data_IF_716898614040
#
_entry.id   IF_716898614040
#
_cell.length_a   1.000
_cell.length_b   1.000
_cell.length_c   1.000
_cell.angle_alpha   90.00
_cell.angle_beta   90.00
_cell.angle_gamma   90.00
#
_symmetry.space_group_name_H-M   'P 1'
#
loop_
_entity.id
_entity.type
_entity.pdbx_description
1 polymer ?
#
# COMPACT_ATOMS: atom_id res chain seq x y z
N UNK A 1 21.59 -0.55 -4.29
CA UNK A 1 20.70 0.72 -3.80
C UNK A 1 19.75 0.10 -3.17
N UNK A 2 19.63 1.14 -2.10
CA UNK A 2 18.65 0.03 -1.08
C UNK A 2 17.18 0.54 -1.76
N UNK A 3 16.12 -0.31 -1.45
CA UNK A 3 14.48 -0.04 -1.55
C UNK A 3 14.37 0.97 -0.44
N UNK A 4 13.24 1.40 -0.71
CA UNK A 4 12.84 2.42 0.17
C UNK A 4 12.10 1.39 0.88
N UNK A 5 11.51 0.46 0.27
CA UNK A 5 10.26 -0.69 1.02
C UNK A 5 11.62 -2.23 1.47
N UNK A 6 13.26 -1.87 1.82
CA UNK A 6 13.61 -3.01 2.29
C UNK A 6 13.06 -3.26 3.84
N UNK A 7 12.73 -2.25 4.57
CA UNK A 7 12.09 -2.33 5.79
C UNK A 7 11.36 -3.63 5.90
N UNK A 8 10.36 -3.82 4.91
CA UNK A 8 9.40 -4.67 5.06
C UNK A 8 10.13 -6.13 5.20
N UNK A 9 11.12 -6.48 4.94
CA UNK A 9 12.14 -7.72 4.94
C UNK A 9 12.13 -8.29 6.62
N UNK A 10 11.99 -7.01 7.43
CA UNK A 10 12.41 -7.24 8.92
C UNK A 10 10.48 -7.95 9.35
N UNK A 11 9.81 -8.26 9.21
CA UNK A 11 8.36 -8.30 9.35
C UNK A 11 8.13 -9.36 8.59
N UNK A 12 7.29 -10.40 9.76
CA UNK A 12 6.75 -11.57 9.36
C UNK A 12 5.10 -11.64 8.41
N UNK A 13 5.28 -12.17 7.54
CA UNK A 13 4.13 -12.01 6.76
C UNK A 13 4.01 -11.11 6.20
N UNK A 14 4.91 -10.40 5.68
CA UNK A 14 4.87 -8.88 5.11
C UNK A 14 5.98 -9.43 3.48
N UNK A 15 6.01 -10.59 3.58
CA UNK A 15 7.22 -11.31 2.15
C UNK A 15 6.37 -10.43 0.87
N UNK A 16 5.71 -11.08 0.69
CA UNK A 16 4.64 -10.70 -0.81
C UNK A 16 4.57 -9.01 -1.03
N UNK A 17 4.23 -8.39 0.19
CA UNK A 17 3.71 -6.95 -0.23
C UNK A 17 5.20 -6.36 0.02
N UNK A 18 6.23 -6.51 0.32
CA UNK A 18 7.80 -6.55 -0.04
C UNK A 18 8.04 -6.62 -1.58
N UNK A 19 7.97 -8.07 -1.55
CA UNK A 19 7.89 -8.45 -3.18
C UNK A 19 7.33 -7.04 -4.43
N UNK A 20 6.23 -7.22 -4.07
CA UNK A 20 5.25 -5.97 -4.89
C UNK A 20 5.38 -4.48 -4.58
N UNK A 21 5.75 -4.54 -3.74
CA UNK A 21 6.37 -2.64 -3.54
C UNK A 21 7.84 -2.46 -4.15
N UNK A 22 9.09 -3.56 -4.17
CA UNK A 22 9.81 -3.22 -4.86
C UNK A 22 10.15 -3.49 -6.17
N UNK A 23 8.81 -4.61 -6.69
CA UNK A 23 8.61 -4.32 -8.00
C UNK A 23 7.93 -3.17 -8.42
N UNK A 24 6.83 -2.69 -7.74
CA UNK A 24 6.26 -0.76 -7.91
C UNK A 24 7.16 -0.20 -8.12
N UNK A 25 8.85 0.08 -7.17
CA UNK A 25 9.36 1.15 -6.88
C UNK A 25 10.33 0.93 -8.17
N UNK A 26 10.65 -0.27 -8.92
CA UNK A 26 11.02 -0.43 -10.36
C UNK A 26 10.60 -0.12 -11.21
N UNK A 27 9.23 -0.30 -11.30
CA UNK A 27 8.94 0.05 -11.99
C UNK A 27 8.83 1.92 -12.42
N UNK A 28 8.61 2.18 -11.10
CA UNK A 28 8.28 3.55 -11.43
C UNK A 28 9.83 4.17 -12.06
N UNK A 29 11.05 3.39 -11.48
CA UNK A 29 12.35 4.08 -11.74
C UNK A 29 12.89 4.12 -12.94
N UNK A 30 12.03 3.26 -13.75
CA UNK A 30 12.36 3.00 -15.19
C UNK A 30 11.31 3.45 -16.32
N UNK A 31 10.71 4.45 -15.56
CA UNK A 31 9.28 5.43 -16.31
C UNK A 31 7.73 4.78 -16.47
N UNK A 32 7.74 3.07 -16.14
CA UNK A 32 6.70 2.14 -16.23
C UNK A 32 6.02 2.52 -15.36
N UNK A 33 4.76 3.51 -15.11
CA UNK A 33 3.62 4.26 -14.49
C UNK A 33 2.63 3.45 -14.51
N UNK A 34 2.10 2.62 -15.79
CA UNK A 34 1.03 2.08 -15.72
C UNK A 34 1.43 0.74 -14.28
N UNK A 35 2.27 -0.12 -15.14
CA UNK A 35 2.72 -1.19 -14.45
C UNK A 35 2.56 -0.85 -13.05
N UNK A 36 3.23 0.38 -12.28
CA UNK A 36 3.62 0.74 -10.91
C UNK A 36 1.82 0.85 -10.79
N UNK A 37 1.04 1.51 -11.23
CA UNK A 37 -0.03 1.29 -10.73
C UNK A 37 -1.09 0.09 -10.43
N UNK A 38 -0.74 -0.42 -11.58
CA UNK A 38 -1.74 -1.72 -11.29
C UNK A 38 -0.93 -2.54 -10.07
N UNK A 39 0.53 -2.29 -9.75
CA UNK A 39 0.84 -3.34 -8.46
C UNK A 39 0.66 -2.69 -7.79
N UNK A 40 0.70 -1.09 -7.27
CA UNK A 40 0.06 -0.60 -6.23
C UNK A 40 -1.37 -0.70 -5.54
N UNK A 41 -2.13 -0.80 -6.68
CA UNK A 41 -3.65 -1.09 -6.53
C UNK A 41 -3.84 -2.70 -6.13
N UNK A 42 -3.04 -3.61 -6.18
CA UNK A 42 -2.87 -4.69 -5.90
C UNK A 42 -2.30 -5.15 -4.32
N UNK A 43 -1.41 -4.23 -4.38
CA UNK A 43 -0.67 -4.02 -2.54
C UNK A 43 -1.60 -3.32 -1.86
N UNK A 44 -2.36 -2.14 -2.33
CA UNK A 44 -3.72 -1.91 -1.51
C UNK A 44 -4.62 -2.71 -1.13
N UNK A 45 -5.15 -3.68 -2.37
CA UNK A 45 -6.13 -4.44 -2.28
C UNK A 45 -5.71 -5.76 -0.97
N UNK A 46 -4.63 -6.25 -1.18
CA UNK A 46 -4.11 -7.12 -0.28
C UNK A 46 -3.55 -6.36 1.42
N UNK A 47 -3.77 -5.20 1.26
CA UNK A 47 -3.13 -4.50 2.86
C UNK A 47 -4.92 -4.90 3.52
N UNK A 48 -6.00 -4.27 2.17
CA UNK A 48 -7.19 -4.20 2.98
C UNK A 48 -7.83 -5.33 3.29
N UNK A 49 -7.69 -6.77 2.37
CA UNK A 49 -7.78 -8.52 3.52
C UNK A 49 -6.77 -8.00 4.60
N UNK A 50 -5.83 -7.85 4.83
CA UNK A 50 -5.17 -8.10 6.05
C UNK A 50 -5.36 -6.92 7.46
N UNK A 51 -6.25 -5.62 6.77
CA UNK A 51 -6.73 -5.04 7.97
C UNK A 51 -8.12 -5.54 8.54
N UNK A 52 -8.82 -5.73 7.48
CA UNK A 52 -10.43 -6.87 7.88
C UNK A 52 -10.04 -7.73 8.47
N UNK A 53 -9.36 -8.86 8.12
CA UNK A 53 -8.94 -9.84 9.20
C UNK A 53 -8.35 -9.62 10.70
N UNK A 54 -7.74 -8.58 10.58
CA UNK A 54 -7.23 -8.07 12.09
C UNK A 54 -8.71 -7.22 12.61
N UNK A 55 -8.97 -6.41 12.39
CA UNK A 55 -10.03 -5.50 12.78
C UNK A 55 -11.84 -6.13 12.44
N UNK A 56 -11.53 -7.41 12.12
CA UNK A 56 -12.81 -7.74 11.76
C UNK A 56 -12.59 -9.35 11.80
N UNK A 57 -12.04 -10.48 12.84
CA UNK A 57 -11.84 -11.11 12.98
C UNK A 57 -12.97 -12.44 12.61
N UNK A 58 -14.19 -12.09 13.16
CA UNK A 58 -15.45 -12.45 12.75
C UNK A 58 -16.30 -12.80 11.45
N UNK A 59 -15.40 -12.12 10.81
CA UNK A 59 -15.52 -11.62 9.47
C UNK A 59 -15.76 -13.11 8.71
N UNK A 60 -16.51 -13.85 8.59
CA UNK A 60 -16.26 -15.55 8.22
C UNK A 60 -17.05 -15.76 6.23
N UNK A 61 -17.74 -14.93 5.99
CA UNK A 61 -17.92 -14.77 4.74
C UNK A 61 -16.92 -14.28 3.64
N UNK A 62 -16.76 -14.76 2.70
CA UNK A 62 -15.67 -13.98 1.41
C UNK A 62 -16.10 -12.66 1.22
N UNK A 63 -15.63 -11.93 0.57
CA UNK A 63 -15.44 -10.85 0.32
C UNK A 63 -14.08 -9.60 -0.71
N UNK A 64 -14.22 -9.14 -1.50
CA UNK A 64 -13.47 -8.42 -2.09
C UNK A 64 -12.73 -7.48 -1.85
N UNK A 65 -12.18 -6.89 -1.88
CA UNK A 65 -11.74 -4.98 -1.44
C UNK A 65 -12.08 -4.28 -1.25
N UNK A 66 -13.48 -3.72 -2.25
CA UNK A 66 -14.17 -2.68 -2.07
C UNK A 66 -14.98 -3.46 -0.90
N UNK A 67 -15.70 -4.70 -0.41
CA UNK A 67 -16.08 -4.44 0.46
C UNK A 67 -15.97 -4.65 1.76
N UNK A 68 -14.36 -4.96 1.89
CA UNK A 68 -13.42 -4.89 2.95
C UNK A 68 -13.15 -3.31 3.47
N UNK A 69 -13.00 -2.72 2.10
CA UNK A 69 -12.57 -1.21 2.91
C UNK A 69 -14.06 -0.83 2.81
N UNK A 70 -15.24 -0.83 2.50
CA UNK A 70 -16.55 -0.72 3.32
C UNK A 70 -16.69 -1.07 4.76
N UNK A 71 -16.29 -1.94 4.70
CA UNK A 71 -16.77 -2.67 6.11
C UNK A 71 -15.78 -1.55 6.95
N UNK A 72 -14.76 -1.33 6.76
CA UNK A 72 -13.83 -0.94 7.90
C UNK A 72 -14.02 0.27 7.63
N UNK A 73 -14.60 1.25 6.80
CA UNK A 73 -15.17 2.77 6.77
C UNK A 73 -16.52 2.71 7.71
N UNK A 74 -17.50 2.05 7.78
CA UNK A 74 -18.55 1.87 7.94
C UNK A 74 -18.59 1.39 9.87
N UNK A 75 -17.64 0.32 9.97
CA UNK A 75 -17.41 0.31 11.77
C UNK A 75 -16.35 1.17 12.09
N UNK A 76 -15.72 2.23 11.18
CA UNK A 76 -15.28 3.52 11.60
C UNK A 76 -13.60 2.79 12.68
N UNK A 77 -13.41 2.05 12.09
CA UNK A 77 -12.24 1.29 12.63
C UNK A 77 -10.73 1.65 12.34
N UNK A 78 -11.45 2.86 11.31
CA UNK A 78 -9.73 3.34 10.41
C UNK A 78 -10.16 4.51 10.68
N UNK A 79 -8.76 5.21 10.46
CA UNK A 79 -9.60 6.79 10.90
C UNK A 79 -10.19 7.31 9.21
N UNK A 80 -10.32 8.59 8.63
CA UNK A 80 -10.79 9.16 7.54
C UNK A 80 -9.30 8.83 6.33
N UNK A 81 -8.66 9.25 6.77
CA UNK A 81 -7.33 9.65 6.38
C UNK A 81 -6.65 7.88 6.11
N UNK A 82 -6.96 7.30 6.46
CA UNK A 82 -5.98 6.20 5.93
C UNK A 82 -7.37 5.33 5.21
N UNK A 83 -8.35 5.45 5.41
CA UNK A 83 -9.49 4.99 4.64
C UNK A 83 -9.71 6.01 2.80
N UNK A 84 -8.96 7.41 2.98
CA UNK A 84 -8.62 8.23 2.09
C UNK A 84 -7.51 7.15 0.97
N UNK A 85 -6.44 7.10 2.00
CA UNK A 85 -4.99 6.85 1.15
C UNK A 85 -5.27 5.24 0.55
N UNK A 86 -6.34 4.34 0.93
CA UNK A 86 -6.21 3.05 0.58
C UNK A 86 -7.33 3.10 -0.41
N UNK A 87 -8.18 3.97 -0.51
CA UNK A 87 -9.25 4.15 -1.67
C UNK A 87 -7.96 4.76 -2.69
N UNK A 88 -7.39 5.94 -2.63
CA UNK A 88 -6.51 6.13 -3.99
C UNK A 88 -5.79 5.52 -4.85
N UNK A 89 -4.75 4.63 -3.76
CA UNK A 89 -4.08 3.04 -3.72
C UNK A 89 -4.72 2.74 -5.21
N UNK A 90 -5.81 2.22 -4.07
CA UNK A 90 -6.84 1.04 -5.43
C UNK A 90 -7.29 1.79 -6.25
N UNK A 91 -7.43 2.63 -6.26
CA UNK A 91 -8.36 3.30 -7.53
C UNK A 91 -7.25 3.55 -8.50
N UNK A 92 -6.20 3.83 -8.38
CA UNK A 92 -4.68 4.14 -9.29
C UNK A 92 -5.08 2.99 -10.40
N UNK A 93 -5.38 1.68 -10.17
CA UNK A 93 -5.48 0.89 -10.98
C UNK A 93 -6.67 0.75 -12.11
N UNK A 94 -7.29 2.12 -11.90
CA UNK A 94 -8.33 1.62 -12.58
C UNK A 94 -8.41 2.68 -14.32
N UNK A 95 -6.74 3.41 -13.97
CA UNK A 95 -7.19 3.99 -15.42
C UNK A 95 -5.59 4.10 -15.53
N UNK A 96 -4.85 3.38 -15.50
CA UNK A 96 -3.28 2.97 -15.27
C UNK A 96 -2.58 4.00 -17.00
N UNK A 97 -3.07 4.02 -17.80
CA UNK A 97 -2.94 4.81 -19.31
C UNK A 97 -2.64 5.86 -18.89
N UNK A 98 -3.29 6.41 -18.03
CA UNK A 98 -2.93 8.04 -17.78
C UNK A 98 -2.47 8.59 -16.37
N UNK A 99 -1.08 7.82 -16.06
CA UNK A 99 -0.37 8.41 -14.92
C UNK A 99 0.61 8.95 -15.28
N UNK A 100 0.46 10.46 -15.11
CA UNK A 100 1.62 11.10 -15.23
C UNK A 100 2.73 11.04 -14.24
N UNK A 101 4.18 11.87 -14.38
CA UNK A 101 4.96 11.75 -13.63
C UNK A 101 4.75 11.78 -12.33
N UNK A 102 4.39 13.01 -12.23
CA UNK A 102 4.08 13.20 -10.69
C UNK A 102 2.71 12.78 -10.04
N UNK A 103 1.76 12.20 -10.31
CA UNK A 103 0.91 11.41 -9.57
C UNK A 103 1.80 9.86 -9.46
N UNK A 104 2.10 9.62 -10.41
CA UNK A 104 3.31 8.21 -10.26
C UNK A 104 4.12 8.44 -8.94
N UNK A 105 4.25 9.75 -8.94
CA UNK A 105 5.81 10.00 -7.70
C UNK A 105 5.11 10.06 -6.24
N UNK A 106 3.70 10.65 -6.28
CA UNK A 106 2.74 10.89 -5.11
C UNK A 106 2.17 9.21 -4.58
N UNK A 107 1.70 8.11 -5.87
CA UNK A 107 1.11 7.06 -5.01
C UNK A 107 2.37 6.51 -4.07
N UNK A 108 3.85 6.85 -5.14
CA UNK A 108 4.74 6.15 -4.12
C UNK A 108 5.04 6.62 -2.74
N UNK A 109 4.67 7.66 -2.61
CA UNK A 109 5.02 8.51 -1.37
C UNK A 109 3.82 8.09 -0.63
N UNK A 110 2.77 8.01 -1.21
CA UNK A 110 1.42 7.06 -0.05
C UNK A 110 1.51 5.83 0.06
N UNK A 111 2.48 5.05 -0.25
CA UNK A 111 2.27 3.39 -0.54
C UNK A 111 3.65 3.76 0.87
N UNK A 112 4.32 4.13 0.86
CA UNK A 112 5.24 4.06 1.60
C UNK A 112 4.66 4.78 3.04
N UNK A 113 4.05 5.93 3.00
CA UNK A 113 3.82 6.30 4.36
C UNK A 113 2.69 5.09 5.08
N UNK A 114 1.58 4.61 3.91
CA UNK A 114 1.02 3.74 4.41
C UNK A 114 1.49 2.26 4.94
N UNK A 115 2.34 1.46 4.71
CA UNK A 115 2.85 0.35 4.51
C UNK A 115 4.04 0.85 6.18
N UNK A 116 5.08 1.87 6.52
CA UNK A 116 5.21 2.36 7.42
C UNK A 116 3.94 2.84 8.70
N UNK A 117 3.06 2.83 8.29
CA UNK A 117 2.13 2.95 9.55
C UNK A 117 1.38 1.50 9.95
N UNK A 118 1.35 0.90 8.98
CA UNK A 118 1.11 -0.70 9.23
C UNK A 118 2.27 -1.58 9.99
N UNK A 119 2.93 -1.59 9.33
CA UNK A 119 3.97 -2.69 10.63
C UNK A 119 4.00 -2.01 11.86
N UNK A 120 4.13 -0.55 12.06
CA UNK A 120 4.08 0.34 13.19
C UNK A 120 2.98 -0.14 14.36
N UNK A 121 1.56 0.17 13.90
CA UNK A 121 0.63 0.03 14.41
C UNK A 121 0.15 -1.47 14.57
N UNK A 122 0.54 -2.59 13.83
CA UNK A 122 0.08 -4.05 13.44
C UNK A 122 1.05 -5.24 13.87
N UNK A 123 2.18 -4.69 13.62
CA UNK A 123 3.74 -5.70 13.88
C UNK A 123 4.56 -5.21 14.53
N UNK A 124 4.17 -4.34 15.99
CA UNK A 124 5.04 -4.32 16.73
C UNK A 124 6.53 -3.35 15.86
N UNK A 125 6.51 -2.57 14.85
CA UNK A 125 7.58 -2.11 14.06
C UNK A 125 7.61 -0.52 14.62
N UNK A 126 9.07 -0.22 14.77
CA UNK A 126 9.59 1.14 15.12
C UNK A 126 9.92 2.06 14.20
N UNK A 127 9.77 2.02 12.84
CA UNK A 127 10.24 2.31 11.62
C UNK A 127 9.82 3.93 11.80
N UNK A 128 10.80 4.48 11.51
CA UNK A 128 11.09 6.04 11.44
C UNK A 128 10.07 6.54 10.58
N UNK A 129 9.23 7.63 10.64
CA UNK A 129 8.38 8.02 9.41
C UNK A 129 9.35 9.02 8.54
N UNK A 130 10.15 8.19 7.90
CA UNK A 130 10.87 8.86 7.24
C UNK A 130 10.35 9.23 5.95
N UNK A 131 10.99 10.02 4.88
CA UNK A 131 11.01 10.33 3.40
C UNK A 131 10.93 9.51 2.29
N UNK A 132 9.88 9.20 1.91
CA UNK A 132 10.50 8.35 0.30
C UNK A 132 11.56 9.16 -0.42
N UNK A 133 12.71 8.17 -0.75
CA UNK A 133 14.22 8.77 -1.61
C UNK A 133 13.68 8.33 -3.01
N UNK A 134 13.83 9.40 -3.80
CA UNK A 134 13.72 9.04 -4.76
C UNK A 134 15.27 9.20 -4.89
N UNK A 135 16.08 7.76 -5.43
CA UNK A 135 17.21 7.92 -5.61
C UNK A 135 17.50 8.38 -6.84
N UNK A 136 18.29 9.20 -6.91
CA UNK A 136 19.36 9.45 -8.30
C UNK A 136 20.92 9.02 -8.23
N UNK A 137 20.80 8.82 -9.66
CA UNK A 137 22.47 8.62 -9.81
C UNK A 137 23.07 8.91 -10.66
#
# INVERSE_FOLDING_TARGET
>A
MASNFAFLKSYHGMHKLHHLSHMAEKAYRNGQFATEALLISEISGRLIRKLVKQELPNLNHPFNSEDGLTKLQTTQLLNDELIMLLTQLRAAGRHPKQIDAAFAYQIMVKLHYLLIWYVNHYLDGHEEPGHFKLHQH
#
